data_IF_112147385085
#
_entry.id   IF_112147385085
#
_cell.length_a   1.000
_cell.length_b   1.000
_cell.length_c   1.000
_cell.angle_alpha   90.00
_cell.angle_beta   90.00
_cell.angle_gamma   90.00
#
_symmetry.space_group_name_H-M   'P 1'
#
loop_
_entity.id
_entity.type
_entity.pdbx_description
1 polymer ?
#
# COMPACT_ATOMS: atom_id res chain seq x y z
N UNK A 1 36.07 36.13 13.52
CA UNK A 1 35.75 35.05 12.67
C UNK A 1 35.57 35.93 11.06
N UNK A 2 36.00 35.56 9.80
CA UNK A 2 35.94 36.15 8.76
C UNK A 2 34.33 36.12 8.16
N UNK A 3 33.57 37.03 7.66
CA UNK A 3 32.46 37.88 7.20
C UNK A 3 32.07 36.54 6.32
N UNK A 4 32.81 36.20 5.61
CA UNK A 4 32.25 34.79 4.34
C UNK A 4 32.03 33.72 5.24
N UNK A 5 32.72 33.12 6.20
CA UNK A 5 31.95 31.82 7.07
C UNK A 5 30.73 32.27 8.01
N UNK A 6 30.38 33.73 8.40
CA UNK A 6 29.13 33.96 9.00
C UNK A 6 28.16 33.57 7.97
N UNK A 7 28.42 33.86 6.63
CA UNK A 7 27.26 33.64 5.44
C UNK A 7 27.02 32.18 5.32
N UNK A 8 27.99 31.39 5.14
CA UNK A 8 27.96 30.13 5.01
C UNK A 8 27.55 29.27 5.81
N UNK A 9 27.43 29.69 7.43
CA UNK A 9 26.35 29.01 8.76
C UNK A 9 25.14 29.21 8.18
N UNK A 10 24.66 30.53 8.24
CA UNK A 10 23.02 30.61 7.36
C UNK A 10 22.67 30.00 6.74
N UNK A 11 23.54 29.87 5.71
CA UNK A 11 23.44 28.95 3.89
C UNK A 11 22.85 27.51 3.88
N UNK A 12 24.07 26.91 4.77
CA UNK A 12 24.49 25.31 5.15
C UNK A 12 22.96 24.54 4.85
N UNK A 13 22.51 25.35 6.68
CA UNK A 13 20.85 24.25 7.04
C UNK A 13 19.77 24.59 6.03
N UNK A 14 19.72 26.08 5.12
CA UNK A 14 18.69 26.32 4.33
C UNK A 14 19.06 25.36 3.40
N UNK A 15 19.71 25.20 2.37
CA UNK A 15 20.37 24.41 1.54
C UNK A 15 20.08 22.87 1.64
N UNK A 16 20.29 22.23 2.98
CA UNK A 16 20.04 21.04 3.17
C UNK A 16 18.10 20.60 3.33
N UNK A 17 17.70 21.57 3.69
CA UNK A 17 16.53 21.99 3.86
C UNK A 17 15.72 21.88 2.28
N UNK A 18 16.25 22.38 2.10
CA UNK A 18 16.14 22.41 -0.26
C UNK A 18 16.25 20.90 -0.68
N UNK A 19 16.88 20.64 -0.18
CA UNK A 19 17.21 18.97 -0.60
C UNK A 19 16.91 17.80 -0.30
N UNK A 20 16.55 17.95 0.98
CA UNK A 20 16.11 17.18 2.08
C UNK A 20 13.87 16.39 1.50
N UNK A 21 13.75 16.99 0.85
CA UNK A 21 11.86 17.49 0.51
C UNK A 21 11.87 16.12 -0.48
N UNK A 22 12.59 15.41 -0.94
CA UNK A 22 11.95 14.34 -1.93
C UNK A 22 12.46 12.78 -1.73
N UNK A 23 13.03 12.62 -0.08
CA UNK A 23 13.43 11.56 0.05
C UNK A 23 11.96 10.49 0.57
N UNK A 24 11.03 11.06 0.70
CA UNK A 24 9.48 10.18 0.86
C UNK A 24 8.38 10.72 -0.28
N UNK A 25 8.52 11.01 -1.23
CA UNK A 25 7.96 10.93 -2.65
C UNK A 25 8.31 9.69 -3.19
N UNK A 26 8.57 8.28 -3.13
CA UNK A 26 7.71 6.84 -3.54
C UNK A 26 7.38 5.60 -2.72
N UNK A 27 6.11 5.40 -2.84
CA UNK A 27 5.45 4.50 -2.12
C UNK A 27 3.65 4.26 -2.39
N UNK A 28 3.36 5.43 -3.07
CA UNK A 28 1.63 5.46 -2.94
C UNK A 28 1.15 4.97 -4.29
N UNK A 29 1.78 4.26 -4.93
CA UNK A 29 1.12 2.98 -5.74
C UNK A 29 0.65 2.13 -4.85
N UNK A 30 -0.89 1.62 -5.78
CA UNK A 30 -1.33 0.72 -5.22
C UNK A 30 -0.55 -0.22 -4.70
N UNK A 31 -0.38 -0.40 -3.26
CA UNK A 31 0.26 -1.49 -2.64
C UNK A 31 -0.90 -2.61 -2.75
N UNK A 32 -0.82 -3.97 -3.61
CA UNK A 32 -1.25 -4.74 -3.77
C UNK A 32 -0.34 -5.23 -3.18
N UNK A 33 -0.82 -5.97 -1.95
CA UNK A 33 -0.10 -6.57 -1.01
C UNK A 33 -0.52 -8.23 -1.89
N UNK A 34 1.11 -8.24 -2.62
CA UNK A 34 0.96 -9.46 -3.02
C UNK A 34 1.71 -10.48 -1.78
N UNK A 35 0.39 -11.11 -1.35
CA UNK A 35 0.21 -12.40 -0.50
C UNK A 35 1.42 -13.73 -0.92
N UNK A 36 2.52 -14.20 -0.75
CA UNK A 36 3.18 -14.87 -0.84
C UNK A 36 2.46 -16.66 0.00
N UNK A 37 2.79 -17.53 -0.89
CA UNK A 37 2.32 -18.98 -0.11
C UNK A 37 3.17 -18.88 1.47
N UNK A 38 2.19 -19.23 1.87
CA UNK A 38 2.35 -19.60 3.33
C UNK A 38 1.51 -18.28 4.46
N UNK A 39 1.34 -16.91 3.53
CA UNK A 39 1.18 -16.00 4.26
C UNK A 39 -0.57 -16.38 4.50
N UNK A 40 -1.33 -15.40 5.53
CA UNK A 40 -2.36 -15.75 6.25
C UNK A 40 -3.17 -15.14 5.46
N UNK A 41 -4.39 -15.68 4.67
CA UNK A 41 -5.39 -15.27 4.19
C UNK A 41 -5.89 -13.65 4.62
N UNK A 42 -5.85 -11.91 3.86
CA UNK A 42 -6.43 -11.71 4.50
C UNK A 42 -7.71 -11.76 5.25
N UNK A 43 -8.51 -11.21 6.30
CA UNK A 43 -9.78 -10.94 6.67
C UNK A 43 -10.58 -10.06 5.59
N UNK A 44 -11.68 -10.40 5.24
CA UNK A 44 -12.92 -9.92 4.53
C UNK A 44 -14.28 -10.01 4.68
N UNK A 45 -14.67 -9.17 4.77
CA UNK A 45 -16.39 -9.38 4.36
C UNK A 45 -17.09 -8.79 3.31
N UNK A 46 -17.77 -9.28 2.45
CA UNK A 46 -17.83 -8.67 1.14
C UNK A 46 -19.30 -9.71 0.33
N UNK A 47 -19.98 -8.00 -0.23
CA UNK A 47 -21.22 -7.96 -0.72
C UNK A 47 -20.95 -9.67 -1.97
N UNK A 48 -21.88 -10.67 -1.93
CA UNK A 48 -21.99 -11.18 -3.02
C UNK A 48 -23.01 -11.06 -4.32
N UNK A 49 -23.29 -11.84 -5.16
CA UNK A 49 -24.24 -11.30 -6.14
C UNK A 49 -25.48 -12.27 -5.92
N UNK A 50 -25.49 -13.04 -4.46
CA UNK A 50 -26.47 -13.57 -3.91
C UNK A 50 -27.30 -12.84 -3.18
N UNK A 51 -27.06 -11.62 -3.41
CA UNK A 51 -27.73 -10.66 -2.03
C UNK A 51 -27.33 -10.86 -0.89
N UNK A 52 -26.12 -11.41 -0.68
CA UNK A 52 -25.56 -11.60 0.71
C UNK A 52 -24.19 -11.40 1.11
N UNK A 53 -23.83 -10.85 2.46
CA UNK A 53 -22.48 -10.96 2.75
C UNK A 53 -21.69 -12.10 2.63
N UNK A 54 -20.84 -12.21 2.31
CA UNK A 54 -20.32 -13.27 2.40
C UNK A 54 -18.76 -12.80 3.66
N UNK A 55 -18.87 -13.60 4.77
CA UNK A 55 -17.42 -13.39 5.79
C UNK A 55 -16.40 -14.47 5.64
N UNK A 56 -15.32 -14.35 5.52
CA UNK A 56 -14.42 -15.39 5.95
C UNK A 56 -14.00 -15.96 6.47
N UNK A 57 -14.16 -15.19 7.84
CA UNK A 57 -13.82 -15.61 8.73
C UNK A 57 -14.52 -16.81 9.47
N UNK A 58 -15.96 -16.21 9.55
CA UNK A 58 -17.10 -17.13 9.67
C UNK A 58 -17.65 -18.35 9.02
N UNK A 59 -17.29 -18.15 7.65
CA UNK A 59 -17.82 -19.03 6.56
C UNK A 59 -16.82 -20.23 5.92
N UNK A 60 -16.15 -19.82 6.03
CA UNK A 60 -14.81 -20.73 5.40
C UNK A 60 -13.37 -20.84 6.26
N UNK A 61 -12.97 -20.44 7.22
CA UNK A 61 -11.84 -20.26 7.87
C UNK A 61 -11.99 -21.76 8.48
N UNK A 62 -10.92 -22.58 8.12
CA UNK A 62 -10.85 -23.81 9.07
C UNK A 62 -11.95 -24.80 8.62
N UNK A 63 -12.81 -24.24 7.79
CA UNK A 63 -13.95 -25.14 7.53
C UNK A 63 -13.90 -25.85 5.78
N UNK A 64 -13.24 -25.00 5.24
CA UNK A 64 -13.29 -25.16 3.39
C UNK A 64 -12.03 -24.50 3.30
N UNK A 65 -11.05 -25.43 1.86
CA UNK A 65 -10.41 -24.62 0.98
C UNK A 65 -10.86 -23.92 0.20
N UNK A 66 -10.75 -22.38 -0.26
CA UNK A 66 -11.13 -21.82 -0.83
C UNK A 66 -10.29 -21.10 -1.75
N UNK A 67 -11.01 -21.21 -2.99
CA UNK A 67 -10.06 -20.86 -4.26
C UNK A 67 -10.70 -19.50 -4.84
N UNK A 68 -9.96 -18.11 -4.87
CA UNK A 68 -10.24 -17.04 -5.20
C UNK A 68 -9.76 -16.65 -6.01
N UNK A 69 -10.47 -15.38 -7.39
CA UNK A 69 -9.85 -15.25 -8.66
C UNK A 69 -10.75 -13.54 -8.27
N UNK A 70 -9.41 -12.73 -9.21
CA UNK A 70 -9.57 -11.65 -9.11
C UNK A 70 -9.60 -11.29 -10.45
N UNK A 71 -10.51 -10.67 -11.48
CA UNK A 71 -10.71 -10.06 -12.76
C UNK A 71 -10.76 -8.40 -12.65
N UNK A 72 -10.05 -7.64 -13.57
CA UNK A 72 -10.33 -6.49 -13.70
C UNK A 72 -11.82 -5.74 -13.79
N UNK A 73 -12.55 -6.27 -14.22
CA UNK A 73 -13.77 -5.75 -14.68
C UNK A 73 -14.39 -6.62 -15.22
N UNK A 74 -16.45 -6.71 -15.05
CA UNK A 74 -17.07 -7.44 -15.41
C UNK A 74 -17.54 -6.94 -17.06
N UNK A 75 -17.57 -7.53 -18.11
CA UNK A 75 -17.62 -7.58 -19.51
C UNK A 75 -17.01 -7.30 -20.38
N UNK A 76 -15.70 -7.46 -19.90
CA UNK A 76 -14.62 -7.45 -20.67
C UNK A 76 -13.97 -8.62 -21.44
N UNK A 77 -14.20 -8.45 -22.77
CA UNK A 77 -12.94 -10.13 -23.34
C UNK A 77 -11.74 -10.13 -22.44
N UNK A 78 -11.01 -11.20 -22.14
CA UNK A 78 -10.13 -11.80 -21.70
C UNK A 78 -8.70 -11.63 -22.49
#
# INVERSE_FOLDING_TARGET
MPKKWRLLIFFLPALMILSGGNLYADSAGPSFAVLKVGDEAPWFTLPSSEDRLVDYYKDYYGKHHLVMTFFPAAFTPV
#
